data_IF_946637371114
#
_entry.id   IF_946637371114
#
_cell.length_a   1.000
_cell.length_b   1.000
_cell.length_c   1.000
_cell.angle_alpha   90.00
_cell.angle_beta   90.00
_cell.angle_gamma   90.00
#
_symmetry.space_group_name_H-M   'P 1'
#
loop_
_entity.id
_entity.type
_entity.pdbx_description
1 polymer ?
#
# COMPACT_ATOMS: atom_id res chain seq x y z
N UNK A 1 -43.74 29.16 -44.53
CA UNK A 1 -42.46 28.92 -43.94
C UNK A 1 -42.44 28.66 -42.63
N UNK A 2 -43.03 28.60 -41.57
CA UNK A 2 -43.55 28.69 -40.02
C UNK A 2 -43.22 27.06 -39.95
N UNK A 3 -43.46 26.37 -40.84
CA UNK A 3 -43.69 24.70 -40.71
C UNK A 3 -41.88 24.12 -40.69
N UNK A 4 -41.25 24.98 -41.69
CA UNK A 4 -39.75 24.23 -41.40
C UNK A 4 -38.90 25.47 -40.37
N UNK A 5 -39.57 26.00 -39.69
CA UNK A 5 -39.00 26.96 -38.04
C UNK A 5 -39.22 25.96 -37.14
N UNK A 6 -40.16 25.13 -36.77
CA UNK A 6 -40.32 24.25 -35.92
C UNK A 6 -39.15 22.44 -35.97
N UNK A 7 -38.75 22.77 -37.34
CA UNK A 7 -38.38 21.21 -37.76
C UNK A 7 -36.57 22.02 -37.22
N UNK A 8 -36.58 22.68 -37.40
CA UNK A 8 -35.13 23.05 -36.64
C UNK A 8 -34.24 23.14 -35.31
N UNK A 9 -35.62 23.16 -34.68
CA UNK A 9 -35.60 23.01 -32.93
C UNK A 9 -35.24 21.79 -32.59
N UNK A 10 -35.34 20.56 -33.20
CA UNK A 10 -35.65 19.47 -32.60
C UNK A 10 -34.18 18.58 -32.97
N UNK A 11 -33.30 19.36 -34.00
CA UNK A 11 -31.94 18.60 -34.47
C UNK A 11 -31.05 18.93 -33.19
N UNK A 12 -30.95 19.75 -32.37
CA UNK A 12 -30.23 19.72 -31.52
C UNK A 12 -29.98 19.52 -30.11
N UNK A 13 -30.93 18.51 -29.95
CA UNK A 13 -31.12 17.73 -28.39
C UNK A 13 -30.38 16.09 -29.05
N UNK A 14 -29.49 16.18 -30.28
CA UNK A 14 -28.77 14.93 -30.22
C UNK A 14 -27.22 15.13 -29.34
N UNK A 15 -27.26 14.48 -28.20
CA UNK A 15 -26.45 14.36 -27.32
C UNK A 15 -25.42 13.63 -27.94
N UNK A 16 -24.37 14.35 -27.98
CA UNK A 16 -22.54 13.33 -28.16
C UNK A 16 -22.78 12.77 -26.96
N UNK A 17 -22.99 11.71 -26.88
CA UNK A 17 -22.51 10.56 -26.28
C UNK A 17 -20.69 10.27 -26.60
N UNK A 18 -19.64 10.74 -26.20
CA UNK A 18 -18.63 10.51 -26.16
C UNK A 18 -18.75 9.14 -25.33
N UNK A 19 -18.77 8.18 -26.43
CA UNK A 19 -17.90 7.15 -25.71
C UNK A 19 -16.52 7.08 -25.96
N UNK A 20 -16.08 7.67 -24.94
CA UNK A 20 -14.26 7.13 -24.88
C UNK A 20 -14.92 5.34 -24.63
N UNK A 21 -14.22 4.79 -25.65
CA UNK A 21 -13.73 3.44 -25.47
C UNK A 21 -12.48 3.41 -24.67
N UNK A 22 -12.40 3.34 -23.70
CA UNK A 22 -11.26 2.65 -22.22
C UNK A 22 -11.24 1.26 -23.03
N UNK A 23 -10.18 1.15 -23.34
CA UNK A 23 -9.28 0.24 -23.66
C UNK A 23 -10.08 -1.10 -22.11
N UNK A 24 -10.85 -1.29 -21.93
CA UNK A 24 -11.24 -2.92 -20.97
C UNK A 24 -10.32 -3.92 -20.99
N UNK A 25 -8.72 -3.78 -20.90
CA UNK A 25 -8.25 -4.27 -20.40
C UNK A 25 -7.32 -3.68 -19.05
N UNK A 26 -8.38 -2.80 -18.86
CA UNK A 26 -7.66 -2.81 -17.50
C UNK A 26 -8.01 -3.65 -16.47
N UNK A 27 -7.07 -4.93 -16.53
CA UNK A 27 -6.84 -5.42 -15.25
C UNK A 27 -6.92 -4.44 -14.05
N UNK A 28 -8.22 -4.26 -13.28
CA UNK A 28 -8.47 -3.89 -12.25
C UNK A 28 -8.50 -5.02 -11.05
N UNK A 29 -7.04 -5.02 -10.82
CA UNK A 29 -6.53 -6.04 -9.88
C UNK A 29 -7.39 -5.97 -8.82
N UNK A 30 -8.20 -6.77 -8.45
CA UNK A 30 -9.36 -6.86 -7.25
C UNK A 30 -8.62 -6.96 -6.08
N UNK A 31 -7.10 -7.24 -6.01
CA UNK A 31 -6.33 -6.68 -4.60
C UNK A 31 -5.60 -5.97 -4.37
N UNK A 32 -5.79 -4.31 -5.39
CA UNK A 32 -5.28 -3.14 -5.06
C UNK A 32 -6.26 -2.15 -4.58
N UNK A 33 -5.70 -1.70 -3.20
CA UNK A 33 -7.01 -0.10 -3.05
C UNK A 33 -6.41 0.77 -2.44
N UNK A 34 -7.23 1.63 -3.36
CA UNK A 34 -6.53 3.11 -2.73
C UNK A 34 -6.72 3.57 -1.37
N UNK A 35 -5.56 3.80 -0.73
CA UNK A 35 -4.96 4.52 0.41
C UNK A 35 -4.67 6.14 0.05
N UNK A 36 -5.23 6.88 1.81
CA UNK A 36 -4.68 8.19 2.13
C UNK A 36 -3.98 7.91 3.22
N UNK A 37 -2.93 9.10 3.39
CA UNK A 37 -2.24 9.26 4.59
C UNK A 37 -3.07 9.80 5.61
N UNK A 38 -2.69 9.48 6.96
CA UNK A 38 -3.12 9.16 8.32
C UNK A 38 -4.17 8.48 8.27
N UNK A 39 -5.11 7.82 7.48
CA UNK A 39 -6.21 6.94 7.47
C UNK A 39 -6.09 5.61 7.89
N UNK A 40 -6.18 5.13 8.79
CA UNK A 40 -5.95 3.58 8.59
C UNK A 40 -6.44 2.78 7.82
N UNK A 41 -6.09 2.01 7.39
CA UNK A 41 -6.86 0.80 6.70
C UNK A 41 -6.30 -0.68 6.65
N UNK A 42 -7.07 -1.64 6.17
CA UNK A 42 -6.77 -2.98 6.55
C UNK A 42 -6.29 -3.66 4.95
N UNK A 43 -5.57 -5.02 5.71
CA UNK A 43 -4.84 -5.41 4.25
C UNK A 43 -4.89 -6.81 4.81
N UNK A 44 -5.43 -7.99 4.03
CA UNK A 44 -5.18 -9.28 3.76
C UNK A 44 -3.63 -9.70 3.17
N UNK A 45 -2.89 -10.90 4.07
CA UNK A 45 -1.88 -11.05 3.12
C UNK A 45 -2.10 -11.40 1.70
N UNK A 46 -1.28 -10.81 0.86
CA UNK A 46 -1.30 -11.17 -1.04
C UNK A 46 -1.82 -9.75 -1.31
N UNK A 47 -2.52 -8.99 -0.54
CA UNK A 47 -3.24 -7.59 -0.69
C UNK A 47 -2.21 -6.40 -0.98
N UNK A 48 -2.43 -5.78 -2.09
CA UNK A 48 -1.62 -4.51 -2.11
C UNK A 48 -2.54 -2.88 -1.78
N UNK A 49 -1.89 -2.20 -1.23
CA UNK A 49 -2.21 -1.05 -1.12
C UNK A 49 -1.75 0.10 -1.95
N UNK A 50 -2.09 1.33 -2.55
CA UNK A 50 -1.89 2.29 -3.55
C UNK A 50 -2.18 3.26 -3.08
N UNK A 51 -0.68 4.46 -3.20
CA UNK A 51 -0.53 5.25 -2.31
C UNK A 51 0.25 6.40 -3.18
N UNK A 52 -0.67 7.28 -4.26
CA UNK A 52 0.24 8.14 -5.72
C UNK A 52 0.92 7.43 -6.52
N UNK A 53 0.41 6.46 -6.84
CA UNK A 53 1.53 5.56 -7.70
C UNK A 53 1.94 4.25 -7.27
N UNK A 54 2.64 4.87 -5.84
CA UNK A 54 3.47 3.56 -5.01
C UNK A 54 2.44 2.35 -4.27
N UNK A 55 3.21 1.34 -4.69
CA UNK A 55 2.60 0.26 -3.95
C UNK A 55 2.89 -0.59 -2.86
N UNK A 56 1.99 -1.12 -2.18
CA UNK A 56 2.50 -1.64 -1.12
C UNK A 56 2.08 -2.73 -0.99
N UNK A 57 2.62 -4.30 -0.56
CA UNK A 57 1.74 -5.65 -0.61
C UNK A 57 1.96 -6.06 0.91
N UNK A 58 1.30 -6.05 2.05
CA UNK A 58 0.96 -7.66 2.86
C UNK A 58 1.60 -9.18 2.53
N UNK A 59 2.97 -9.02 2.32
CA UNK A 59 3.46 -10.28 1.67
C UNK A 59 2.80 -11.30 2.44
N UNK A 60 3.14 -11.35 3.92
CA UNK A 60 3.70 -12.89 4.63
C UNK A 60 3.62 -12.38 6.06
N UNK A 61 3.37 -13.48 7.18
CA UNK A 61 3.81 -13.16 8.51
C UNK A 61 4.77 -13.89 8.46
N UNK A 62 5.85 -13.50 8.84
CA UNK A 62 7.32 -14.49 8.68
C UNK A 62 7.68 -15.31 10.10
N UNK A 63 7.21 -14.78 11.11
CA UNK A 63 6.86 -15.33 12.31
C UNK A 63 5.56 -14.65 13.24
N UNK A 64 4.78 -15.88 14.25
CA UNK A 64 4.09 -15.16 15.16
C UNK A 64 4.06 -15.89 16.34
N UNK A 65 4.89 -15.52 17.47
CA UNK A 65 5.30 -16.03 18.78
C UNK A 65 3.93 -15.50 19.62
N UNK A 66 3.00 -14.38 19.13
CA UNK A 66 2.14 -13.56 20.14
C UNK A 66 1.91 -14.34 21.47
N UNK A 67 1.48 -14.22 22.52
CA UNK A 67 1.10 -15.13 23.51
C UNK A 67 -0.53 -15.55 23.29
N UNK A 68 -1.42 -16.29 23.10
CA UNK A 68 -2.72 -16.93 22.71
C UNK A 68 -3.57 -15.85 23.77
N UNK A 69 -4.31 -15.79 23.58
CA UNK A 69 -5.54 -14.94 23.99
C UNK A 69 -5.78 -15.53 25.54
N UNK A 70 -5.74 -16.86 25.48
CA UNK A 70 -6.27 -17.77 26.94
C UNK A 70 -5.23 -18.41 27.52
N UNK A 71 -3.85 -17.71 27.49
CA UNK A 71 -2.73 -18.63 28.06
C UNK A 71 -2.29 -18.01 28.82
N UNK A 72 -1.37 -18.73 29.95
CA UNK A 72 -0.63 -17.54 30.97
C UNK A 72 0.84 -18.05 30.09
N UNK A 73 1.31 -16.70 29.69
CA UNK A 73 2.52 -16.88 29.00
C UNK A 73 3.62 -16.15 29.92
N UNK A 74 4.84 -17.13 29.82
CA UNK A 74 5.90 -16.40 31.04
C UNK A 74 6.69 -15.19 29.84
N UNK A 75 6.76 -14.47 28.71
CA UNK A 75 6.71 -13.45 27.59
C UNK A 75 6.02 -13.10 26.73
N UNK A 76 5.54 -11.98 26.24
CA UNK A 76 4.49 -11.56 25.29
C UNK A 76 4.59 -11.73 24.37
N UNK A 77 5.49 -12.37 23.58
CA UNK A 77 5.88 -12.88 22.08
C UNK A 77 5.37 -11.72 21.53
N UNK A 78 6.07 -11.74 20.16
CA UNK A 78 5.21 -10.90 19.11
C UNK A 78 5.30 -11.69 17.73
N UNK A 79 4.43 -11.00 16.95
CA UNK A 79 5.01 -11.07 15.35
C UNK A 79 5.23 -10.39 14.76
N UNK A 80 6.24 -10.54 13.26
CA UNK A 80 7.03 -10.03 12.58
C UNK A 80 6.18 -10.09 11.32
N UNK A 81 5.75 -9.23 10.35
CA UNK A 81 5.10 -9.05 9.18
C UNK A 81 6.15 -8.74 7.89
N UNK A 82 5.99 -9.02 6.64
CA UNK A 82 6.89 -8.73 5.87
C UNK A 82 5.82 -7.98 4.75
N UNK A 83 6.44 -7.04 4.67
CA UNK A 83 5.72 -5.94 3.76
C UNK A 83 6.92 -5.47 2.77
N UNK A 84 6.23 -5.73 1.19
CA UNK A 84 7.31 -5.31 -0.03
C UNK A 84 6.59 -4.18 -0.41
N UNK A 85 7.48 -3.30 -1.03
CA UNK A 85 6.94 -1.92 -1.59
C UNK A 85 7.82 -1.39 -2.86
N UNK A 86 6.89 -1.16 -3.71
CA UNK A 86 7.27 -1.03 -5.07
C UNK A 86 6.99 0.82 -5.35
N UNK A 87 8.09 1.99 -5.38
CA UNK A 87 8.07 3.31 -6.10
C UNK A 87 7.46 3.51 -7.69
N UNK A 88 7.20 4.48 -8.20
CA UNK A 88 7.24 4.55 -9.85
C UNK A 88 7.79 4.46 -10.08
N UNK A 89 8.77 3.77 -10.21
CA UNK A 89 9.85 3.49 -11.24
C UNK A 89 9.85 1.88 -11.13
N UNK A 90 8.98 1.35 -10.29
CA UNK A 90 9.15 -0.31 -10.21
C UNK A 90 10.28 -0.87 -9.01
N UNK A 91 10.69 0.27 -8.28
CA UNK A 91 11.99 -0.46 -7.56
C UNK A 91 11.51 -1.12 -6.21
N UNK A 92 11.99 -1.92 -6.22
CA UNK A 92 11.30 -2.98 -4.81
C UNK A 92 12.06 -2.64 -3.65
N UNK A 93 11.22 -2.01 -2.28
CA UNK A 93 11.95 -2.36 -1.24
C UNK A 93 11.30 -3.62 -0.41
N UNK A 94 12.10 -4.13 1.21
CA UNK A 94 11.70 -4.79 1.62
C UNK A 94 11.42 -4.24 3.08
N UNK A 95 10.29 -4.48 3.64
CA UNK A 95 10.24 -4.06 5.62
C UNK A 95 10.05 -4.96 6.34
N UNK A 96 10.23 -4.81 7.61
CA UNK A 96 9.61 -6.20 8.35
C UNK A 96 9.45 -5.35 9.68
N UNK A 97 7.86 -5.29 9.79
CA UNK A 97 7.44 -4.78 11.20
C UNK A 97 6.87 -5.49 12.36
N UNK A 98 7.28 -5.34 13.56
CA UNK A 98 7.19 -6.07 14.23
C UNK A 98 5.79 -5.46 15.40
N UNK A 99 4.95 -6.56 15.78
CA UNK A 99 3.76 -6.09 16.40
C UNK A 99 4.48 -5.64 17.58
N UNK A 100 4.97 -5.31 18.53
CA UNK A 100 6.03 -5.23 19.71
C UNK A 100 6.47 -3.56 19.65
N UNK A 101 6.67 -3.75 18.42
CA UNK A 101 7.39 -2.13 18.32
C UNK A 101 6.73 -1.19 18.03
N UNK A 102 5.93 0.05 18.44
CA UNK A 102 6.10 0.88 17.78
C UNK A 102 6.30 1.54 16.66
N UNK A 103 7.17 0.78 15.89
CA UNK A 103 8.21 1.33 14.93
C UNK A 103 7.12 1.97 13.70
N UNK A 104 7.69 3.10 13.35
CA UNK A 104 7.07 4.00 12.12
C UNK A 104 8.88 3.63 11.02
N UNK A 105 8.16 2.84 9.89
CA UNK A 105 9.46 2.86 8.91
C UNK A 105 9.32 3.44 7.56
N UNK A 106 10.01 3.69 6.78
CA UNK A 106 9.96 4.01 5.38
C UNK A 106 9.53 2.76 4.89
N UNK A 107 8.52 3.38 3.93
CA UNK A 107 7.95 2.17 3.02
C UNK A 107 8.55 1.97 2.25
N UNK A 108 9.13 2.67 1.03
CA UNK A 108 9.80 1.93 -0.08
C UNK A 108 11.59 2.65 0.41
N UNK A 109 12.37 1.96 -0.76
CA UNK A 109 13.63 1.91 -0.26
C UNK A 109 14.18 3.22 -0.41
N UNK A 110 14.73 3.45 0.81
CA UNK A 110 15.43 4.97 0.65
C UNK A 110 16.76 4.86 -0.01
N UNK A 111 16.45 4.98 -1.61
CA UNK A 111 17.62 4.49 -2.67
C UNK A 111 17.36 5.15 -4.08
N UNK A 112 17.70 6.00 -4.64
CA UNK A 112 19.59 5.76 -4.54
C UNK A 112 20.47 6.58 -3.46
N UNK A 113 21.16 6.00 -2.88
CA UNK A 113 22.54 7.20 -2.96
C UNK A 113 23.37 6.96 -4.08
N UNK A 114 23.26 8.08 -5.42
CA UNK A 114 23.49 8.12 -5.78
C UNK A 114 25.07 8.26 -5.78
N UNK A 115 25.50 7.18 -6.20
CA UNK A 115 27.67 7.29 -5.89
C UNK A 115 27.92 8.48 -7.18
N UNK A 116 27.76 9.75 -6.39
CA UNK A 116 28.22 10.62 -7.57
C UNK A 116 29.25 10.98 -7.58
N UNK A 117 30.23 10.18 -8.96
CA UNK A 117 31.35 10.47 -8.50
C UNK A 117 31.86 11.59 -9.42
N UNK A 118 32.70 12.45 -8.62
CA UNK A 118 33.13 13.50 -9.62
C UNK A 118 35.13 13.46 -9.79
N UNK A 119 35.52 13.20 -10.58
CA UNK A 119 37.06 13.28 -11.17
C UNK A 119 37.53 12.19 -9.96
N UNK A 120 37.14 11.29 -9.84
CA UNK A 120 37.71 10.08 -9.19
C UNK A 120 37.46 9.53 -7.64
N UNK A 121 36.66 10.94 -7.39
CA UNK A 121 35.88 11.02 -6.03
C UNK A 121 34.38 10.66 -5.97
N UNK A 122 34.28 9.06 -5.43
CA UNK A 122 32.67 9.05 -4.87
C UNK A 122 32.49 9.68 -3.78
N UNK A 123 31.65 10.45 -3.74
CA UNK A 123 30.85 10.80 -2.56
C UNK A 123 29.38 10.21 -2.45
N UNK A 124 29.27 9.49 -0.92
CA UNK A 124 27.63 9.42 -0.88
C UNK A 124 26.61 10.39 -1.22
N UNK A 125 25.81 10.89 -1.39
CA UNK A 125 25.10 12.10 -1.26
C UNK A 125 23.62 10.80 -1.58
N UNK A 126 23.21 11.09 -0.45
CA UNK A 126 21.80 10.62 0.23
C UNK A 126 20.92 11.25 -0.88
N UNK A 127 19.56 11.15 -0.94
CA UNK A 127 18.49 11.96 -1.76
C UNK A 127 18.20 13.07 -1.13
N UNK A 128 17.90 14.22 -0.98
CA UNK A 128 17.47 15.14 -0.52
C UNK A 128 15.95 14.69 -0.01
N UNK A 129 16.19 14.13 0.85
CA UNK A 129 14.41 13.88 1.81
C UNK A 129 13.75 14.08 1.19
N UNK A 130 12.80 14.35 0.00
CA UNK A 130 11.75 14.19 -0.91
C UNK A 130 10.87 13.37 0.24
N UNK A 131 9.81 14.29 0.84
CA UNK A 131 8.45 13.77 1.04
C UNK A 131 8.24 12.53 1.08
N UNK A 132 8.90 11.47 1.82
CA UNK A 132 8.73 10.21 1.93
C UNK A 132 7.30 9.50 2.45
N UNK A 133 7.29 8.29 2.53
CA UNK A 133 5.86 7.57 3.11
C UNK A 133 6.52 6.90 4.30
N UNK A 134 6.28 7.25 5.40
CA UNK A 134 6.18 6.07 6.60
C UNK A 134 5.24 5.08 6.84
N UNK A 135 5.21 3.62 7.64
CA UNK A 135 4.14 3.38 7.95
C UNK A 135 4.00 2.36 9.31
N UNK A 136 3.10 2.79 9.71
CA UNK A 136 3.08 1.70 10.90
C UNK A 136 1.92 0.59 10.85
N UNK A 137 2.56 -0.70 12.06
CA UNK A 137 1.54 -1.42 12.03
C UNK A 137 0.75 -1.38 13.54
N UNK A 138 -0.75 -0.97 13.34
CA UNK A 138 -1.30 -0.90 14.30
C UNK A 138 -2.18 -1.65 14.86
N UNK A 139 -2.31 -2.93 14.22
CA UNK A 139 -2.82 -4.14 14.51
C UNK A 139 -2.75 -5.14 13.80
N UNK A 140 -2.48 -6.79 14.53
CA UNK A 140 -2.72 -7.56 13.80
C UNK A 140 -3.87 -9.06 14.03
N UNK A 141 -4.73 -9.53 13.26
CA UNK A 141 -5.69 -10.43 13.45
C UNK A 141 -5.34 -11.61 12.74
N UNK A 142 -5.87 -12.67 12.80
CA UNK A 142 -6.28 -12.70 14.69
C UNK A 142 -5.39 -13.04 15.68
N UNK A 143 -5.90 -12.48 16.51
CA UNK A 143 -4.58 -12.86 17.86
C UNK A 143 -4.37 -14.51 18.13
N UNK A 144 -3.45 -15.20 18.47
CA UNK A 144 -2.86 -16.48 18.92
C UNK A 144 -3.69 -16.88 20.08
N UNK A 145 -4.27 -18.14 19.05
CA UNK A 145 -5.25 -19.48 19.73
C UNK A 145 -4.15 -20.53 19.98
N UNK A 146 -4.42 -21.53 21.20
CA UNK A 146 -3.56 -22.54 21.14
C UNK A 146 -4.47 -23.69 20.97
N UNK A 147 -5.85 -23.71 20.39
CA UNK A 147 -6.49 -24.28 19.97
C UNK A 147 -7.01 -24.24 18.60
N UNK A 148 -6.36 -23.46 17.76
CA UNK A 148 -6.46 -22.98 16.70
C UNK A 148 -5.10 -22.96 15.65
N UNK A 149 -4.72 -23.76 14.50
CA UNK A 149 -4.05 -23.35 13.67
C UNK A 149 -4.15 -22.23 12.74
N UNK A 150 -3.50 -20.82 12.59
CA UNK A 150 -3.35 -19.84 11.81
C UNK A 150 -2.70 -20.09 10.67
N UNK A 151 -3.46 -19.86 9.61
CA UNK A 151 -2.84 -19.71 8.20
C UNK A 151 -2.47 -18.80 7.82
N UNK A 152 -1.62 -18.19 6.51
CA UNK A 152 -1.39 -16.93 6.02
C UNK A 152 -2.67 -16.60 5.63
N UNK A 153 -3.30 -16.88 4.76
CA UNK A 153 -5.22 -16.40 4.37
C UNK A 153 -5.89 -15.68 5.67
N UNK A 154 -5.43 -16.33 6.55
CA UNK A 154 -6.84 -15.95 7.84
C UNK A 154 -6.06 -14.39 8.43
N UNK A 155 -4.46 -14.36 8.08
CA UNK A 155 -4.42 -12.71 8.45
C UNK A 155 -4.59 -11.47 7.86
N UNK A 156 -4.82 -10.37 9.14
CA UNK A 156 -5.47 -9.34 8.81
C UNK A 156 -4.94 -8.47 9.44
N UNK A 157 -4.22 -7.36 8.41
CA UNK A 157 -2.94 -6.25 9.43
C UNK A 157 -3.84 -4.95 9.04
N UNK A 158 -3.90 -4.07 10.19
CA UNK A 158 -4.06 -2.58 9.78
C UNK A 158 -2.99 -1.70 10.00
N UNK A 159 -3.31 -0.75 9.24
CA UNK A 159 -1.97 0.41 8.61
C UNK A 159 -2.07 1.68 9.23
N UNK A 160 -1.49 2.27 9.20
CA UNK A 160 -1.37 3.87 9.15
C UNK A 160 0.17 4.03 8.20
N UNK A 161 -0.58 5.13 7.18
CA UNK A 161 0.61 5.36 5.89
C UNK A 161 0.86 7.27 7.18
N UNK A 162 2.24 7.73 7.11
CA UNK A 162 2.18 9.09 7.06
C UNK A 162 3.44 9.73 6.03
N UNK A 163 3.21 11.08 5.81
CA UNK A 163 4.41 11.95 5.35
C UNK A 163 5.52 12.28 6.26
N UNK A 164 6.22 11.92 5.94
CA UNK A 164 7.43 12.14 6.00
C UNK A 164 8.22 13.40 5.47
N UNK A 165 8.14 14.44 6.48
CA UNK A 165 9.43 15.89 6.44
C UNK A 165 10.61 15.96 6.39
#
# INVERSE_FOLDING_TARGET
MKKYLLLLLLILLSSCSIKESVDDNIIVDDNIIQVSPEIPFELKVGQTAEIEGHQFTFKEVSSDSRCPANALCIWEGEATIVLVSLDNNNQEGIVNISTKNDEVVPLFPQTYIEEKCVWDFCNFVSPPYELGYFISLNSLSPERDVDVEIQQSDYIATFTIYLGM
#
